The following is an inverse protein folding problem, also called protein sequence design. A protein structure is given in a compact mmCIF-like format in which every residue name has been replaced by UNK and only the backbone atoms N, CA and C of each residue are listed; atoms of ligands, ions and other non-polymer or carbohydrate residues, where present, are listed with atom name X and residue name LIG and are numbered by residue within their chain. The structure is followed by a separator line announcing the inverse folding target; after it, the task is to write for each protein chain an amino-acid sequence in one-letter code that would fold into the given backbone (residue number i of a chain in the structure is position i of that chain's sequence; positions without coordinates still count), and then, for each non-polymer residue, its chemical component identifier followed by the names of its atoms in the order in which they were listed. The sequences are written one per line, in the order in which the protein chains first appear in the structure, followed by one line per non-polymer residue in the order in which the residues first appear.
data_IF_196462185934
#
_entry.id   IF_196462185934
#
_cell.length_a   1.000
_cell.length_b   1.000
_cell.length_c   1.000
_cell.angle_alpha   90.00
_cell.angle_beta   90.00
_cell.angle_gamma   90.00
#
_symmetry.space_group_name_H-M   'P 1'
#
loop_
_entity.id
_entity.type
_entity.pdbx_description
1 polymer ?
#
# COMPACT_ATOMS: atom_id res chain seq x y z
N UNK A 1 -19.40 -19.23 9.18
CA UNK A 1 -17.41 -18.43 8.85
C UNK A 1 -17.47 -18.07 7.34
N UNK A 2 -16.83 -17.16 7.48
CA UNK A 2 -16.75 -16.50 5.58
C UNK A 2 -15.13 -16.70 5.64
N UNK A 3 -14.64 -16.78 4.82
CA UNK A 3 -13.10 -17.72 4.10
C UNK A 3 -12.63 -16.37 4.55
N UNK A 4 -13.11 -15.05 4.66
CA UNK A 4 -11.68 -14.17 5.11
C UNK A 4 -11.65 -14.29 6.67
N UNK A 5 -12.73 -14.81 7.13
CA UNK A 5 -12.75 -14.48 8.62
C UNK A 5 -12.09 -15.99 9.05
N UNK A 6 -12.05 -16.98 8.62
CA UNK A 6 -10.95 -18.45 8.45
C UNK A 6 -9.34 -18.48 8.26
N UNK A 7 -9.60 -17.28 7.76
CA UNK A 7 -7.85 -16.97 6.66
C UNK A 7 -7.51 -16.14 8.02
N UNK A 8 -8.34 -14.78 8.52
CA UNK A 8 -7.64 -14.19 9.01
C UNK A 8 -7.54 -14.62 10.36
N UNK A 9 -8.23 -15.92 11.34
CA UNK A 9 -7.91 -16.46 12.55
C UNK A 9 -6.76 -17.51 12.20
N UNK A 10 -6.37 -18.12 11.02
CA UNK A 10 -5.17 -19.12 10.94
C UNK A 10 -3.80 -18.08 10.51
N UNK A 11 -4.10 -16.98 10.49
CA UNK A 11 -3.26 -16.63 9.94
C UNK A 11 -2.44 -15.95 11.45
N UNK A 12 -3.48 -15.85 12.57
CA UNK A 12 -3.30 -15.60 14.20
C UNK A 12 -2.97 -16.54 14.82
N UNK A 13 -3.07 -17.88 14.42
CA UNK A 13 -3.31 -19.01 14.85
C UNK A 13 -1.59 -19.19 14.82
N UNK A 14 -1.32 -18.66 13.14
CA UNK A 14 0.05 -19.21 12.65
C UNK A 14 1.04 -17.94 13.64
N UNK A 15 1.06 -16.83 13.90
CA UNK A 15 1.34 -16.06 14.63
C UNK A 15 1.94 -16.50 16.20
N UNK A 16 0.70 -17.00 16.84
CA UNK A 16 0.59 -17.87 18.05
C UNK A 16 1.91 -18.83 18.04
N UNK A 17 1.64 -19.54 16.88
CA UNK A 17 2.72 -20.79 17.14
C UNK A 17 4.26 -20.44 16.52
N UNK A 18 4.53 -19.00 15.76
CA UNK A 18 5.93 -18.38 15.77
C UNK A 18 6.47 -18.06 17.46
N UNK A 19 4.96 -17.23 18.59
CA UNK A 19 5.82 -16.94 19.47
C UNK A 19 5.96 -18.44 20.38
N UNK A 20 5.62 -19.15 20.02
CA UNK A 20 6.06 -20.68 20.66
C UNK A 20 7.20 -21.45 20.59
N UNK A 21 7.43 -21.32 19.53
CA UNK A 21 8.99 -21.81 19.17
C UNK A 21 9.59 -20.85 18.87
N UNK A 22 9.91 -19.30 19.46
CA UNK A 22 10.67 -18.27 19.52
C UNK A 22 11.21 -18.06 17.97
N UNK A 23 10.31 -18.35 17.31
CA UNK A 23 10.79 -17.86 15.67
C UNK A 23 10.91 -16.19 15.57
N UNK A 24 10.31 -15.43 16.49
CA UNK A 24 10.17 -13.90 16.32
C UNK A 24 9.95 -13.19 17.24
N UNK A 25 10.17 -11.87 17.91
CA UNK A 25 9.56 -11.28 18.33
C UNK A 25 8.50 -10.51 18.23
N UNK A 26 7.31 -10.74 18.90
CA UNK A 26 5.97 -9.73 18.64
C UNK A 26 6.07 -8.61 18.89
N UNK A 27 5.30 -7.87 17.50
CA UNK A 27 4.88 -6.68 17.99
C UNK A 27 3.62 -6.46 19.23
N UNK A 28 3.87 -5.73 20.57
CA UNK A 28 2.74 -5.72 21.31
C UNK A 28 1.15 -5.68 21.06
N UNK A 29 0.44 -6.77 21.62
CA UNK A 29 -0.77 -6.66 21.15
C UNK A 29 -2.12 -5.45 21.39
N UNK A 30 -2.99 -5.26 20.64
CA UNK A 30 -3.91 -4.22 21.28
C UNK A 30 -4.91 -4.17 20.10
N UNK A 31 -5.24 -3.59 19.34
CA UNK A 31 -6.33 -3.44 18.49
C UNK A 31 -6.52 -4.86 17.62
N UNK A 32 -6.09 -5.85 17.25
CA UNK A 32 -6.15 -7.17 16.64
C UNK A 32 -5.59 -8.49 17.38
N UNK A 33 -5.87 -8.08 18.89
CA UNK A 33 -5.39 -9.07 19.64
C UNK A 33 -4.08 -9.50 20.32
N UNK A 34 -3.74 -10.35 20.75
CA UNK A 34 -2.18 -10.95 21.21
C UNK A 34 -1.33 -10.94 20.05
N UNK A 35 -1.89 -11.51 18.96
CA UNK A 35 -1.32 -12.05 18.16
C UNK A 35 -2.44 -11.15 16.36
N UNK A 36 -2.69 -10.34 16.60
CA UNK A 36 -3.09 -8.88 15.57
C UNK A 36 -2.23 -8.60 14.74
N UNK A 37 -0.78 -8.05 15.10
CA UNK A 37 0.08 -7.40 14.35
C UNK A 37 0.42 -8.45 12.98
N UNK A 38 0.76 -9.57 13.31
CA UNK A 38 1.89 -10.63 12.88
C UNK A 38 2.89 -10.88 13.35
N UNK A 39 3.77 -11.17 13.00
CA UNK A 39 5.44 -11.44 13.51
C UNK A 39 6.47 -11.26 12.44
N UNK A 40 7.40 -11.05 12.54
CA UNK A 40 8.76 -10.74 11.27
C UNK A 40 9.22 -12.53 11.78
N UNK A 41 8.80 -12.78 10.17
CA UNK A 41 9.82 -13.89 10.57
C UNK A 41 9.86 -14.72 8.34
N UNK A 42 10.74 -14.97 8.26
CA UNK A 42 11.30 -15.06 7.11
C UNK A 42 12.15 -16.51 6.82
N UNK A 43 11.05 -17.72 6.44
CA UNK A 43 12.19 -19.28 5.93
C UNK A 43 11.64 -19.85 4.89
N UNK A 44 11.94 -20.94 4.44
CA UNK A 44 11.93 -21.26 2.75
C UNK A 44 10.59 -21.55 2.37
N UNK A 45 9.40 -21.62 3.26
CA UNK A 45 8.13 -21.90 3.06
C UNK A 45 7.64 -20.46 2.71
N UNK A 46 7.82 -19.56 4.29
CA UNK A 46 6.67 -18.48 4.16
C UNK A 46 7.89 -17.14 4.68
N UNK A 47 6.65 -16.54 4.25
CA UNK A 47 7.40 -15.23 5.07
C UNK A 47 6.57 -14.29 5.55
N UNK A 48 6.12 -14.27 6.63
CA UNK A 48 4.90 -13.02 6.92
C UNK A 48 5.93 -11.38 8.04
N UNK A 49 5.33 -10.14 7.36
CA UNK A 49 5.96 -9.47 8.06
C UNK A 49 4.92 -8.33 8.21
N UNK A 50 5.22 -7.98 9.67
CA UNK A 50 3.54 -6.90 10.22
C UNK A 50 3.63 -5.82 9.10
N UNK A 51 2.22 -5.02 9.51
CA UNK A 51 1.98 -3.60 8.97
C UNK A 51 3.25 -2.54 8.83
N UNK A 52 3.60 -1.96 7.80
CA UNK A 52 4.70 -1.20 7.76
C UNK A 52 4.23 -0.27 7.51
N UNK A 53 4.34 1.08 8.58
CA UNK A 53 4.07 2.82 8.70
C UNK A 53 5.44 3.69 8.57
N UNK A 54 6.30 2.87 7.85
CA UNK A 54 7.91 3.51 7.98
C UNK A 54 7.56 4.39 6.68
N UNK A 55 8.74 5.03 5.91
CA UNK A 55 9.38 5.55 4.92
C UNK A 55 9.72 4.62 4.06
N UNK A 56 9.44 4.57 2.55
CA UNK A 56 9.96 3.85 1.65
C UNK A 56 12.14 3.75 1.81
N UNK A 57 12.48 2.93 2.33
CA UNK A 57 13.81 2.08 2.38
C UNK A 57 15.13 1.87 0.94
N UNK A 58 13.89 1.65 0.06
CA UNK A 58 14.14 1.45 -1.07
C UNK A 58 14.43 2.26 -2.13
N UNK A 59 15.05 3.78 -1.78
CA UNK A 59 15.30 4.89 -2.33
C UNK A 59 13.99 5.40 -3.72
N UNK A 60 13.09 4.80 -3.63
CA UNK A 60 12.05 5.00 -5.03
C UNK A 60 11.38 6.24 -4.73
N UNK A 61 11.06 6.60 -3.40
CA UNK A 61 10.78 8.03 -3.14
C UNK A 61 11.68 8.99 -3.55
N UNK A 62 13.25 8.66 -3.38
CA UNK A 62 13.72 9.77 -3.33
C UNK A 62 13.77 9.83 -5.22
N UNK A 63 14.01 8.66 -6.07
CA UNK A 63 13.38 9.08 -7.52
C UNK A 63 12.61 9.40 -8.00
N UNK A 64 11.35 9.41 -7.26
CA UNK A 64 9.83 10.00 -7.46
C UNK A 64 10.49 11.21 -7.66
N UNK A 65 10.74 11.66 -6.36
CA UNK A 65 10.85 12.92 -5.89
C UNK A 65 11.70 13.58 -7.14
N UNK A 66 12.92 13.25 -7.65
CA UNK A 66 13.70 13.77 -8.13
C UNK A 66 13.40 13.61 -10.07
N UNK A 67 12.29 12.85 -10.19
CA UNK A 67 11.81 12.78 -11.59
C UNK A 67 10.39 13.81 -11.43
N UNK A 68 9.79 13.81 -10.44
CA UNK A 68 8.48 14.90 -10.28
C UNK A 68 9.68 16.74 -10.30
N UNK A 69 10.97 16.65 -9.44
CA UNK A 69 11.72 17.97 -10.05
C UNK A 69 12.07 18.13 -11.52
N UNK A 70 12.23 17.23 -11.99
CA UNK A 70 12.89 17.34 -13.39
C UNK A 70 11.71 17.22 -14.73
N UNK A 71 10.50 16.98 -14.22
CA UNK A 71 9.42 17.09 -15.21
C UNK A 71 8.72 18.10 -14.70
N UNK A 72 8.74 19.77 -14.70
CA UNK A 72 7.41 20.29 -13.92
C UNK A 72 6.44 20.22 -15.24
N UNK A 73 5.21 20.63 -14.91
CA UNK A 73 4.03 20.88 -15.49
C UNK A 73 4.32 21.70 -16.46
N UNK A 74 3.84 21.74 -18.13
CA UNK A 74 3.88 22.93 -18.74
C UNK A 74 2.96 24.50 -18.36
N UNK A 75 3.57 25.26 -18.55
CA UNK A 75 3.00 26.48 -18.47
C UNK A 75 1.58 26.78 -18.47
N UNK A 76 0.65 25.77 -19.70
CA UNK A 76 -0.25 26.02 -20.18
C UNK A 76 -1.31 24.90 -18.77
N UNK A 77 -0.75 23.93 -18.56
CA UNK A 77 -1.53 23.62 -17.69
C UNK A 77 -2.40 23.65 -16.48
N UNK A 78 -3.35 22.89 -16.29
CA UNK A 78 -4.40 22.66 -15.50
C UNK A 78 -3.62 23.31 -14.48
N UNK A 79 -2.93 21.95 -14.05
CA UNK A 79 -1.75 22.35 -12.89
C UNK A 79 -1.30 23.45 -12.35
N UNK A 80 -0.80 23.95 -13.13
CA UNK A 80 0.08 25.06 -13.66
C UNK A 80 -0.67 26.38 -13.13
N UNK A 81 -2.00 26.38 -13.86
CA UNK A 81 -2.74 27.40 -13.90
C UNK A 81 -3.41 27.55 -12.46
N UNK A 82 -3.87 26.10 -11.95
CA UNK A 82 -4.75 25.92 -10.49
C UNK A 82 -3.62 26.80 -9.53
N UNK A 83 -2.64 26.28 -9.29
CA UNK A 83 -1.65 26.77 -8.76
C UNK A 83 -1.63 28.30 -8.47
N UNK A 84 -1.56 28.97 -9.64
CA UNK A 84 -1.20 30.04 -9.98
C UNK A 84 -2.35 30.95 -9.72
N UNK A 85 -4.07 30.38 -10.25
CA UNK A 85 -4.89 31.09 -9.06
C UNK A 85 -5.33 30.91 -7.32
N UNK A 86 -4.45 29.62 -6.97
CA UNK A 86 -3.91 29.33 -5.23
C UNK A 86 -3.54 30.50 -5.18
N UNK A 87 -2.12 31.06 -5.39
CA UNK A 87 -1.17 32.27 -5.00
C UNK A 87 -1.80 33.60 -5.20
N UNK A 88 -2.82 33.42 -5.99
CA UNK A 88 -3.13 34.76 -6.05
C UNK A 88 -4.08 35.33 -4.96
N UNK A 89 -5.34 33.68 -4.75
CA UNK A 89 -6.14 34.17 -4.10
C UNK A 89 -5.42 34.00 -2.25
N UNK A 90 -4.69 33.49 -2.04
CA UNK A 90 -3.69 33.39 -0.95
C UNK A 90 -2.92 34.76 -0.80
N UNK A 91 -2.71 35.33 -1.65
CA UNK A 91 -2.25 36.75 -1.69
C UNK A 91 -3.25 37.70 -1.39
N UNK A 92 -4.52 37.56 -1.95
CA UNK A 92 -5.16 38.57 -1.26
C UNK A 92 -6.24 38.36 -0.55
N UNK A 93 -6.70 36.97 -0.03
CA UNK A 93 -7.21 36.61 1.19
C UNK A 93 -6.57 35.90 2.43
N UNK A 94 -5.42 35.69 2.54
CA UNK A 94 -4.71 34.98 2.94
C UNK A 94 -4.78 33.48 2.89
N UNK A 95 -3.20 32.96 3.54
CA UNK A 95 -3.34 31.40 3.74
C UNK A 95 -4.41 30.78 3.94
N UNK A 96 -5.71 31.00 4.85
CA UNK A 96 -6.62 30.52 5.46
C UNK A 96 -7.67 30.25 4.38
N UNK A 97 -7.59 31.09 3.09
CA UNK A 97 -8.75 31.22 2.21
C UNK A 97 -9.20 29.52 1.97
N UNK A 98 -10.66 29.48 2.18
CA UNK A 98 -11.32 28.29 1.91
C UNK A 98 -11.95 27.98 0.50
N UNK A 99 -11.36 29.15 -0.75
CA UNK A 99 -11.94 29.33 -1.91
C UNK A 99 -11.02 28.16 -2.90
N UNK A 100 -10.08 27.35 -2.50
CA UNK A 100 -9.54 26.22 -3.18
C UNK A 100 -10.64 25.34 -3.90
N UNK A 101 -11.88 25.23 -3.62
CA UNK A 101 -12.85 24.26 -4.62
C UNK A 101 -13.63 24.50 -5.23
N UNK A 102 -13.19 26.39 -5.20
CA UNK A 102 -14.34 27.05 -6.14
C UNK A 102 -13.33 27.48 -7.37
N UNK A 103 -12.18 27.48 -6.85
CA UNK A 103 -10.84 27.91 -7.87
C UNK A 103 -10.68 26.23 -8.60
N UNK A 104 -10.80 25.22 -8.44
CA UNK A 104 -10.98 23.93 -8.78
C UNK A 104 -11.85 23.66 -9.99
N UNK A 105 -13.08 23.91 -9.63
CA UNK A 105 -14.45 23.88 -9.98
C UNK A 105 -14.27 24.72 -11.27
N UNK A 106 -14.49 26.21 -11.26
CA UNK A 106 -14.27 27.15 -12.13
C UNK A 106 -13.42 26.92 -13.06
N UNK A 107 -12.49 26.67 -12.82
CA UNK A 107 -11.43 26.05 -14.01
C UNK A 107 -11.23 25.12 -14.55
N UNK A 108 -12.02 24.01 -14.01
CA UNK A 108 -12.18 22.64 -14.69
C UNK A 108 -13.54 22.91 -15.53
N UNK A 109 -14.60 23.96 -15.16
CA UNK A 109 -15.77 24.29 -15.75
C UNK A 109 -14.87 24.84 -17.38
N UNK A 110 -13.88 25.59 -16.96
CA UNK A 110 -13.69 26.62 -18.14
C UNK A 110 -12.93 25.60 -19.35
N UNK A 111 -12.30 25.02 -18.79
CA UNK A 111 -11.31 23.75 -19.67
C UNK A 111 -12.21 22.57 -20.43
N UNK A 112 -13.79 22.93 -19.89
CA UNK A 112 -14.39 21.51 -20.28
C UNK A 112 -13.91 20.65 -19.83
N UNK A 113 -13.81 20.45 -18.74
CA UNK A 113 -13.17 18.88 -17.86
C UNK A 113 -14.53 18.61 -16.69
N UNK A 114 -14.19 17.04 -16.50
CA UNK A 114 -15.45 16.90 -15.75
C UNK A 114 -15.08 17.03 -14.15
N UNK A 115 -16.20 17.29 -13.17
CA UNK A 115 -15.72 17.36 -11.92
C UNK A 115 -15.13 16.38 -10.79
N UNK A 116 -13.84 16.31 -11.18
CA UNK A 116 -13.12 15.36 -10.54
C UNK A 116 -12.68 15.56 -8.85
N UNK A 117 -12.21 16.46 -9.03
CA UNK A 117 -11.26 17.18 -7.75
C UNK A 117 -10.18 17.55 -8.50
N UNK A 118 -9.23 18.67 -7.69
CA UNK A 118 -8.50 19.76 -7.82
C UNK A 118 -6.90 18.56 -8.75
N UNK A 119 -7.26 17.75 -8.18
CA UNK A 119 -5.24 16.96 -8.62
C UNK A 119 -5.65 16.02 -9.14
N UNK A 120 -7.08 15.80 -10.46
CA UNK A 120 -7.44 14.90 -11.23
C UNK A 120 -7.33 15.23 -12.87
N UNK A 121 -6.54 16.32 -12.44
CA UNK A 121 -6.17 16.79 -14.15
C UNK A 121 -5.15 17.36 -14.27
N UNK A 122 -4.57 16.72 -15.26
CA UNK A 122 -3.35 16.84 -16.13
C UNK A 122 -3.78 17.26 -17.66
N UNK A 123 -3.48 18.42 -18.12
CA UNK A 123 -3.96 18.34 -19.88
C UNK A 123 -2.65 18.91 -20.46
N UNK A 124 -1.06 18.32 -20.13
CA UNK A 124 0.34 18.58 -20.80
C UNK A 124 0.66 16.99 -20.78
N UNK A 125 0.04 16.39 -20.52
CA UNK A 125 0.37 15.27 -20.89
C UNK A 125 1.60 14.03 -19.89
N UNK A 126 2.08 15.39 -19.30
CA UNK A 126 2.81 14.91 -17.81
C UNK A 126 2.01 13.81 -17.28
N UNK A 127 0.80 13.14 -17.00
CA UNK A 127 0.36 12.00 -16.11
C UNK A 127 1.10 10.86 -17.15
N UNK A 128 0.66 10.77 -18.91
CA UNK A 128 1.44 9.76 -19.19
C UNK A 128 2.81 9.28 -19.07
N UNK A 129 3.95 10.51 -19.45
CA UNK A 129 4.97 10.60 -18.76
C UNK A 129 5.22 9.58 -17.67
N UNK A 130 4.81 10.33 -16.31
CA UNK A 130 4.96 9.60 -15.18
C UNK A 130 4.47 8.41 -15.08
N UNK A 131 3.47 7.76 -15.80
CA UNK A 131 3.02 6.68 -15.89
C UNK A 131 4.04 5.73 -16.47
N UNK A 132 4.26 5.67 -17.50
CA UNK A 132 5.75 5.26 -18.27
C UNK A 132 6.92 5.12 -17.21
N UNK A 133 7.50 6.04 -16.77
CA UNK A 133 8.12 6.32 -15.37
C UNK A 133 7.92 5.38 -14.76
N UNK A 134 7.11 5.04 -13.71
CA UNK A 134 6.12 4.38 -12.83
C UNK A 134 6.49 3.34 -13.00
N UNK A 135 6.05 2.64 -14.00
CA UNK A 135 5.87 1.57 -14.50
C UNK A 135 7.45 0.99 -14.76
N UNK A 136 8.24 1.60 -15.10
CA UNK A 136 9.69 1.32 -14.99
C UNK A 136 10.26 1.51 -13.74
N UNK A 137 10.11 1.74 -12.77
CA UNK A 137 10.65 2.35 -11.76
C UNK A 137 9.81 1.88 -10.94
N UNK A 138 9.72 1.09 -10.09
CA UNK A 138 8.98 -0.04 -9.49
C UNK A 138 9.43 -0.16 -7.71
N UNK A 139 8.76 -0.07 -6.66
CA UNK A 139 9.94 -0.10 -5.54
C UNK A 139 10.30 -1.58 -5.73
N UNK A 140 11.71 -1.43 -4.89
CA UNK A 140 11.81 -3.15 -4.89
C UNK A 140 11.27 -3.61 -3.80
N UNK A 141 10.81 -5.03 -4.12
CA UNK A 141 9.88 -6.56 -3.59
C UNK A 141 9.93 -6.38 -2.08
N UNK A 142 11.21 -6.04 -1.53
CA UNK A 142 11.61 -6.36 -0.26
C UNK A 142 11.39 -5.01 0.31
N UNK A 143 11.00 -4.16 -0.23
CA UNK A 143 10.64 -2.56 0.88
C UNK A 143 9.10 -2.86 1.26
N UNK A 144 9.53 -2.41 2.70
CA UNK A 144 8.33 -2.50 3.55
C UNK A 144 6.83 -1.58 3.12
N UNK A 145 6.94 -0.54 2.12
CA UNK A 145 5.92 -0.56 1.78
C UNK A 145 5.23 -0.82 0.59
N UNK A 146 5.69 -1.60 -0.51
CA UNK A 146 5.05 -2.79 -0.67
C UNK A 146 4.77 -4.51 -0.63
N UNK A 147 5.87 -4.75 0.47
CA UNK A 147 6.15 -5.94 0.59
C UNK A 147 5.05 -6.60 1.38
N UNK A 148 4.51 -7.66 0.43
CA UNK A 148 3.22 -8.63 1.65
C UNK A 148 3.22 -8.75 3.07
N UNK A 149 2.19 -8.49 3.67
CA UNK A 149 2.31 -8.73 5.17
C UNK A 149 2.32 -10.31 4.91
N UNK A 150 2.04 -11.20 4.34
CA UNK A 150 2.35 -12.96 4.64
C UNK A 150 2.28 -13.28 2.56
N UNK A 151 3.81 -14.18 2.70
CA UNK A 151 3.16 -14.56 1.14
C UNK A 151 3.89 -16.06 1.34
N UNK A 152 3.55 -17.24 1.17
CA UNK A 152 3.61 -18.61 0.60
C UNK A 152 4.20 -18.72 -0.34
N UNK A 153 5.51 -18.76 -0.35
CA UNK A 153 6.88 -19.23 -1.43
C UNK A 153 6.25 -19.78 -2.60
N UNK A 154 6.17 -20.99 -2.39
CA UNK A 154 6.10 -22.45 -3.13
C UNK A 154 4.74 -21.90 -4.02
N UNK A 155 3.73 -21.03 -3.30
CA UNK A 155 2.01 -21.17 -3.99
C UNK A 155 2.07 -19.56 -4.78
N UNK A 156 2.96 -18.79 -4.41
CA UNK A 156 3.01 -17.37 -4.54
C UNK A 156 1.87 -16.68 -3.91
N UNK A 157 0.97 -17.31 -2.66
CA UNK A 157 -0.10 -16.60 -2.23
C UNK A 157 -0.07 -15.58 -1.10
N UNK A 158 -0.42 -14.89 -1.43
CA UNK A 158 0.02 -13.36 -0.65
C UNK A 158 -1.06 -12.89 -0.19
N UNK A 159 -1.36 -12.71 1.28
CA UNK A 159 -2.18 -11.52 1.87
C UNK A 159 -1.73 -10.67 2.49
N UNK A 160 -2.73 -9.65 2.49
CA UNK A 160 -2.55 -7.86 2.83
C UNK A 160 -3.00 -7.49 3.81
N UNK A 161 -2.90 -6.62 4.74
CA UNK A 161 -3.77 -6.17 5.81
C UNK A 161 -3.17 -4.56 6.09
N UNK A 162 -4.57 -3.94 6.62
CA UNK A 162 -4.12 -2.58 6.92
C UNK A 162 -4.10 -2.68 8.58
N UNK A 163 -3.04 -2.42 9.20
CA UNK A 163 -2.16 -2.14 10.64
C UNK A 163 -2.32 -3.72 11.62
N UNK A 164 -3.10 -4.52 11.34
CA UNK A 164 -3.72 -5.92 11.93
C UNK A 164 -4.88 -6.90 11.30
N UNK A 165 -4.08 -8.11 11.48
CA UNK A 165 -4.72 -9.24 10.61
C UNK A 165 -6.33 -9.37 10.87
N UNK A 166 -7.29 -9.46 9.96
CA UNK A 166 -8.88 -9.00 9.54
C UNK A 166 -9.22 -7.81 9.38
N UNK A 167 -8.03 -6.74 9.49
CA UNK A 167 -8.39 -5.43 8.77
C UNK A 167 -7.92 -4.96 7.85
N UNK A 168 -8.94 -4.89 6.78
CA UNK A 168 -9.05 -4.33 5.08
C UNK A 168 -8.02 -5.61 4.24
N UNK A 169 -8.16 -7.35 4.86
CA UNK A 169 -7.37 -8.10 4.11
C UNK A 169 -7.59 -8.13 2.94
N UNK A 170 -6.58 -8.49 1.50
CA UNK A 170 -6.75 -8.44 0.66
C UNK A 170 -5.81 -9.86 0.37
N UNK A 171 -6.38 -10.44 -0.66
CA UNK A 171 -5.83 -12.14 -0.90
C UNK A 171 -5.42 -11.91 -2.32
N UNK A 172 -4.54 -12.32 -2.94
CA UNK A 172 -3.95 -12.33 -3.95
C UNK A 172 -3.79 -13.80 -4.28
N UNK A 173 -4.51 -14.66 -4.94
CA UNK A 173 -3.96 -16.15 -5.39
C UNK A 173 -4.76 -16.64 -6.66
N UNK A 174 -4.39 -17.87 -6.99
CA UNK A 174 -4.83 -17.93 -8.34
C UNK A 174 -6.19 -18.25 -8.43
N UNK A 175 -7.48 -18.11 -10.14
CA UNK A 175 -8.50 -18.50 -9.95
C UNK A 175 -9.39 -18.79 -9.28
N UNK A 176 -8.67 -20.32 -8.91
CA UNK A 176 -9.27 -20.92 -8.00
C UNK A 176 -9.16 -21.60 -7.05
N UNK A 177 -8.61 -20.65 -5.97
CA UNK A 177 -8.38 -20.73 -4.81
C UNK A 177 -9.39 -20.86 -3.36
N UNK A 178 -9.57 -22.25 -3.25
CA UNK A 178 -10.26 -22.39 -2.11
C UNK A 178 -9.84 -22.20 -0.67
N UNK A 179 -10.60 -22.34 0.26
CA UNK A 179 -10.65 -22.25 1.27
C UNK A 179 -9.74 -23.71 1.88
N UNK A 180 -9.87 -24.45 1.33
CA UNK A 180 -9.24 -26.01 1.02
C UNK A 180 -7.74 -25.86 1.03
N UNK A 181 -7.35 -25.04 -0.03
CA UNK A 181 -6.03 -24.74 -0.53
C UNK A 181 -5.43 -23.96 0.35
N UNK A 182 -6.27 -22.89 0.64
CA UNK A 182 -5.61 -21.86 2.05
C UNK A 182 -5.34 -23.22 3.54
N UNK A 183 -6.23 -24.12 3.38
CA UNK A 183 -5.97 -24.70 5.04
C UNK A 183 -4.21 -26.02 4.69
N UNK A 184 -4.60 -26.65 3.47
CA UNK A 184 -3.18 -27.17 3.01
C UNK A 184 -2.23 -25.99 3.19
N UNK A 185 -2.09 -24.71 2.32
CA UNK A 185 -0.83 -23.92 2.80
C UNK A 185 -0.72 -23.29 4.61
N UNK A 186 -1.70 -23.42 5.00
CA UNK A 186 -1.54 -23.42 6.72
C UNK A 186 -0.59 -24.11 7.05
N UNK A 187 -1.50 -25.27 6.77
CA UNK A 187 -0.49 -26.93 7.29
C UNK A 187 0.85 -26.79 6.85
N UNK A 188 1.39 -26.68 5.58
CA UNK A 188 2.76 -26.27 5.20
C UNK A 188 3.61 -25.35 5.90
N UNK A 189 2.69 -23.88 6.01
CA UNK A 189 3.83 -23.24 7.56
C UNK A 189 4.12 -23.38 8.57
N UNK A 190 2.61 -24.44 9.23
CA UNK A 190 3.13 -24.78 10.63
C UNK A 190 4.00 -25.64 10.94
N UNK A 191 3.77 -26.59 9.59
CA UNK A 191 5.52 -27.78 9.33
C UNK A 191 6.55 -27.34 9.50
N UNK A 192 6.64 -25.90 8.45
CA UNK A 192 7.89 -25.37 8.19
C UNK A 192 8.70 -25.20 9.48
N UNK A 193 7.69 -24.21 10.59
CA UNK A 193 8.43 -23.80 11.83
C UNK A 193 8.74 -24.65 12.94
N UNK A 194 8.46 -26.21 12.56
CA UNK A 194 9.03 -27.09 13.40
C UNK A 194 10.62 -27.90 12.70
N UNK A 195 10.44 -28.11 11.39
CA UNK A 195 11.54 -28.49 11.02
C UNK A 195 12.73 -27.11 11.42
N UNK A 196 12.61 -25.63 11.60
CA UNK A 196 13.62 -25.68 11.74
C UNK A 196 14.44 -24.74 13.27
N UNK A 197 13.29 -25.63 13.74
CA UNK A 197 13.64 -25.89 15.80
C UNK A 197 14.71 -26.94 15.92
#
# INVERSE_FOLDING_TARGET
MTAEALISNLLRDLVEQIEAVGAAELSAGFLGGDYGYGAEVDNDVFEMFPYYSGDCECGHNDAESSWIDAHPHAGDCYQTELQRRQEADEAANGLLSDNWSTIASDLASERGLPELGCGMHCTCGRDDLYAAWASENTHSPTCGVVRPNFLHKPTGVRVDWYKYIGRGMEITAPEAFTTKDWLTLYLDCAESLNAAA
#
